data_IF_249715917708
#
_entry.id   IF_249715917708
#
_cell.length_a   1.000
_cell.length_b   1.000
_cell.length_c   1.000
_cell.angle_alpha   90.00
_cell.angle_beta   90.00
_cell.angle_gamma   90.00
#
_symmetry.space_group_name_H-M   'P 1'
#
loop_
_entity.id
_entity.type
_entity.pdbx_description
1 polymer ?
#
# COMPACT_ATOMS: atom_id res chain seq x y z
N UNK A 1 9.53 5.64 -8.59
CA UNK A 1 11.08 5.70 -8.27
C UNK A 1 11.72 4.28 -8.17
N UNK A 2 11.19 2.63 -7.41
CA UNK A 2 11.91 2.08 -7.44
C UNK A 2 12.31 0.81 -8.92
N UNK A 3 11.06 1.08 -10.02
CA UNK A 3 11.59 0.91 -11.21
C UNK A 3 12.63 1.59 -11.97
N UNK A 4 12.56 2.99 -11.44
CA UNK A 4 13.92 3.94 -12.18
C UNK A 4 14.73 3.64 -11.88
N UNK A 5 15.06 2.94 -10.27
CA UNK A 5 16.31 2.95 -9.39
C UNK A 5 16.74 1.53 -10.46
N UNK A 6 15.51 0.84 -10.82
CA UNK A 6 16.31 -0.58 -11.40
C UNK A 6 16.82 0.09 -13.08
N UNK A 7 16.19 0.95 -13.44
CA UNK A 7 16.82 1.40 -15.12
C UNK A 7 17.76 2.05 -15.00
N UNK A 8 18.62 2.38 -13.73
CA UNK A 8 20.32 3.02 -13.23
C UNK A 8 21.10 1.68 -12.73
N UNK A 9 20.67 1.10 -11.90
CA UNK A 9 21.47 -0.15 -11.46
C UNK A 9 21.98 -0.97 -12.55
N UNK A 10 20.58 -1.54 -13.17
CA UNK A 10 20.65 -2.72 -14.18
C UNK A 10 20.13 -2.55 -15.66
N UNK A 11 21.27 -1.72 -16.30
CA UNK A 11 20.57 -1.24 -17.64
C UNK A 11 20.76 -2.50 -18.77
N UNK A 12 21.30 -3.58 -18.31
CA UNK A 12 21.48 -4.70 -19.06
C UNK A 12 20.13 -5.79 -19.46
N UNK A 13 18.98 -5.31 -18.50
CA UNK A 13 17.65 -5.93 -18.43
C UNK A 13 17.16 -5.90 -19.38
N UNK A 14 16.05 -6.86 -19.81
CA UNK A 14 14.94 -6.82 -21.03
C UNK A 14 14.21 -5.68 -20.95
N UNK A 15 13.56 -5.48 -19.65
CA UNK A 15 13.14 -4.42 -19.35
C UNK A 15 13.64 -3.41 -19.57
N UNK A 16 15.10 -2.79 -18.84
CA UNK A 16 15.44 -2.20 -19.32
C UNK A 16 16.29 -1.44 -20.91
N UNK A 17 16.51 -2.47 -21.41
CA UNK A 17 16.69 -2.71 -22.86
C UNK A 17 15.05 -1.95 -23.75
N UNK A 18 14.68 -2.53 -23.37
CA UNK A 18 13.07 -2.02 -24.14
C UNK A 18 12.71 -0.55 -23.87
N UNK A 19 12.43 -0.26 -22.38
CA UNK A 19 12.09 0.92 -22.43
C UNK A 19 13.19 2.06 -22.73
N UNK A 20 14.33 1.80 -22.45
CA UNK A 20 15.74 2.66 -23.17
C UNK A 20 15.26 2.87 -24.61
N UNK A 21 15.44 1.97 -25.18
CA UNK A 21 15.04 1.60 -27.32
C UNK A 21 13.51 1.97 -27.44
N UNK A 22 12.81 2.61 -26.50
CA UNK A 22 11.26 2.88 -26.57
C UNK A 22 11.21 4.48 -26.08
N UNK A 23 11.71 4.62 -25.22
CA UNK A 23 11.46 6.01 -24.38
C UNK A 23 12.36 7.18 -24.95
N UNK A 24 14.09 6.67 -24.40
CA UNK A 24 15.01 7.35 -24.34
C UNK A 24 16.41 6.99 -25.11
N UNK A 25 16.43 6.69 -26.64
CA UNK A 25 17.18 6.22 -26.71
C UNK A 25 18.55 6.59 -27.17
N UNK A 26 18.47 7.48 -26.77
CA UNK A 26 19.60 8.88 -26.89
C UNK A 26 19.74 9.82 -25.81
N UNK A 27 19.16 9.50 -24.78
CA UNK A 27 19.35 10.59 -23.50
C UNK A 27 19.43 9.41 -22.36
N UNK A 28 19.90 10.01 -21.75
CA UNK A 28 20.17 9.36 -19.62
C UNK A 28 19.15 9.19 -19.25
N UNK A 29 18.45 8.19 -18.33
CA UNK A 29 17.35 8.39 -17.52
C UNK A 29 16.57 9.78 -16.95
N UNK A 30 17.80 10.03 -16.60
CA UNK A 30 17.48 11.78 -16.04
C UNK A 30 17.28 12.53 -17.27
N UNK A 31 17.24 12.71 -18.17
CA UNK A 31 17.25 13.98 -19.35
C UNK A 31 16.13 12.96 -20.15
N UNK A 32 15.74 12.20 -20.53
CA UNK A 32 14.78 11.69 -21.01
C UNK A 32 13.20 12.48 -21.08
N UNK A 33 13.07 12.86 -22.10
CA UNK A 33 11.29 13.62 -22.37
C UNK A 33 10.47 12.76 -21.43
N UNK A 34 9.20 12.66 -21.20
CA UNK A 34 8.27 12.09 -21.06
C UNK A 34 7.69 11.57 -22.64
N UNK A 35 7.85 12.33 -23.70
CA UNK A 35 7.34 12.18 -24.77
C UNK A 35 6.20 12.70 -25.02
N UNK A 36 5.07 12.62 -26.59
CA UNK A 36 4.08 12.34 -26.70
C UNK A 36 3.55 10.97 -27.09
N UNK A 37 2.02 10.70 -25.77
CA UNK A 37 1.89 9.34 -26.32
C UNK A 37 2.32 8.36 -25.26
N UNK A 38 2.57 8.70 -24.24
CA UNK A 38 3.64 7.73 -23.31
C UNK A 38 2.96 7.03 -22.82
N UNK A 39 3.21 5.71 -22.66
CA UNK A 39 2.62 4.18 -21.74
C UNK A 39 2.12 4.77 -20.23
N UNK A 40 1.24 4.06 -19.80
CA UNK A 40 1.34 4.26 -18.46
C UNK A 40 2.28 4.00 -17.82
N UNK A 41 2.88 2.95 -17.27
CA UNK A 41 4.15 2.77 -16.84
C UNK A 41 5.22 3.99 -17.11
N UNK A 42 5.66 4.62 -18.66
CA UNK A 42 6.54 5.09 -18.20
C UNK A 42 6.24 6.67 -17.72
N UNK A 43 5.18 7.00 -17.67
CA UNK A 43 4.60 8.54 -17.05
C UNK A 43 4.57 8.40 -15.99
N UNK A 44 4.98 6.46 -15.26
CA UNK A 44 4.42 7.06 -13.54
C UNK A 44 6.28 6.74 -13.22
N UNK A 45 7.10 6.42 -14.31
CA UNK A 45 8.15 6.40 -14.13
C UNK A 45 8.96 7.72 -13.91
N UNK A 46 8.34 8.13 -14.89
CA UNK A 46 8.75 9.84 -15.21
C UNK A 46 8.28 10.59 -13.82
N UNK A 47 7.18 10.80 -13.38
CA UNK A 47 6.14 11.47 -12.51
C UNK A 47 6.89 11.12 -11.13
N UNK A 48 7.97 9.75 -11.09
CA UNK A 48 8.90 9.68 -9.69
C UNK A 48 10.31 9.72 -9.60
N UNK A 49 10.85 10.57 -11.30
CA UNK A 49 12.00 10.95 -11.51
C UNK A 49 12.46 11.76 -10.04
N UNK A 50 11.90 12.77 -9.68
CA UNK A 50 12.50 13.73 -8.54
C UNK A 50 13.01 13.63 -7.11
N UNK A 51 12.15 12.22 -6.92
CA UNK A 51 12.71 11.01 -5.64
C UNK A 51 14.22 10.70 -6.07
N UNK A 52 13.96 9.99 -7.59
CA UNK A 52 15.64 9.66 -7.86
C UNK A 52 16.15 10.74 -7.92
N UNK A 53 16.49 12.08 -8.57
CA UNK A 53 17.26 13.01 -8.77
C UNK A 53 17.99 13.38 -7.27
N UNK A 54 16.93 13.57 -6.34
CA UNK A 54 17.11 13.82 -5.24
C UNK A 54 18.21 12.95 -4.26
N UNK A 55 17.74 12.09 -4.33
CA UNK A 55 18.51 10.55 -3.76
C UNK A 55 19.98 9.90 -4.12
N UNK A 56 19.31 9.95 -5.46
CA UNK A 56 20.66 9.03 -6.25
C UNK A 56 21.66 10.20 -6.51
N UNK A 57 23.37 9.17 -6.16
CA UNK A 57 24.28 9.66 -6.62
C UNK A 57 25.11 8.93 -7.71
N UNK A 58 26.26 9.33 -8.38
CA UNK A 58 27.04 8.61 -8.86
C UNK A 58 28.43 8.23 -8.11
N UNK A 59 28.49 6.86 -7.65
CA UNK A 59 29.50 6.42 -7.14
C UNK A 59 31.03 6.04 -8.38
N UNK A 60 31.99 7.14 -7.62
CA UNK A 60 33.00 6.93 -8.90
C UNK A 60 33.58 6.38 -8.53
N UNK A 61 34.10 5.43 -9.72
CA UNK A 61 35.15 4.03 -9.75
C UNK A 61 36.33 4.55 -11.14
N UNK A 62 36.08 4.38 -11.75
CA UNK A 62 37.02 4.84 -12.71
C UNK A 62 36.66 6.57 -13.46
N UNK A 63 35.64 6.91 -13.39
CA UNK A 63 35.29 8.15 -13.98
C UNK A 63 35.39 8.42 -14.92
N UNK A 64 35.18 7.25 -15.75
CA UNK A 64 35.01 7.66 -17.45
C UNK A 64 33.71 7.65 -18.03
N UNK A 65 32.39 7.02 -17.19
CA UNK A 65 30.84 7.29 -17.59
C UNK A 65 30.25 8.30 -16.80
N UNK A 66 31.14 9.00 -16.12
CA UNK A 66 30.48 10.19 -15.16
C UNK A 66 31.60 11.43 -15.65
N UNK A 67 30.17 12.06 -15.76
CA UNK A 67 30.32 13.70 -16.66
C UNK A 67 30.14 14.78 -15.45
N UNK A 68 31.45 15.70 -15.51
CA UNK A 68 31.22 16.51 -14.18
C UNK A 68 30.48 17.47 -13.54
N UNK A 69 29.76 17.99 -15.09
CA UNK A 69 29.14 19.07 -14.90
C UNK A 69 27.97 18.69 -14.71
N UNK A 70 27.32 17.72 -15.10
CA UNK A 70 25.96 17.39 -15.53
C UNK A 70 25.09 15.88 -14.86
N UNK A 71 26.55 15.18 -14.30
CA UNK A 71 25.71 14.02 -13.09
C UNK A 71 25.73 14.57 -11.75
N UNK A 72 25.03 14.01 -10.73
CA UNK A 72 24.92 14.56 -9.08
C UNK A 72 25.76 12.92 -8.75
N UNK A 73 27.40 13.70 -8.43
CA UNK A 73 28.44 13.07 -8.31
C UNK A 73 28.99 13.03 -6.99
N UNK A 74 28.40 14.28 -6.42
CA UNK A 74 29.21 15.17 -5.24
C UNK A 74 28.13 14.73 -4.08
N UNK A 75 28.77 14.03 -2.84
CA UNK A 75 28.01 13.60 -1.73
C UNK A 75 27.34 14.20 -0.65
N UNK A 76 27.80 15.99 -1.13
CA UNK A 76 26.74 16.78 -0.23
C UNK A 76 25.17 16.88 0.07
N UNK A 77 24.24 16.91 1.13
CA UNK A 77 23.40 17.06 1.11
C UNK A 77 22.54 18.69 0.97
N UNK A 78 22.31 18.91 -0.57
CA UNK A 78 21.66 20.17 -1.44
C UNK A 78 22.35 20.56 -2.32
N UNK A 79 23.80 20.52 -2.47
CA UNK A 79 24.71 20.89 -3.65
C UNK A 79 25.10 19.38 -4.18
N UNK A 80 23.97 18.84 -5.09
CA UNK A 80 23.96 17.78 -6.39
C UNK A 80 25.02 18.32 -7.52
N UNK A 81 25.20 19.20 -7.43
CA UNK A 81 26.29 19.68 -9.45
C UNK A 81 27.21 20.81 -8.40
N UNK A 82 28.54 20.89 -9.37
CA UNK A 82 29.22 21.87 -8.82
C UNK A 82 29.03 23.19 -9.37
N UNK A 83 29.09 24.03 -8.49
CA UNK A 83 28.64 25.31 -8.60
C UNK A 83 29.66 26.07 -9.28
N UNK A 84 31.29 25.64 -9.82
CA UNK A 84 32.16 26.34 -10.60
C UNK A 84 31.59 26.76 -11.57
N UNK A 85 31.48 27.71 -11.97
CA UNK A 85 31.18 28.60 -13.34
C UNK A 85 32.17 27.84 -14.95
N UNK A 86 31.72 27.28 -15.91
CA UNK A 86 32.34 26.03 -16.96
C UNK A 86 33.16 27.46 -17.40
N UNK A 87 34.25 27.90 -17.26
CA UNK A 87 35.27 28.67 -18.22
C UNK A 87 35.18 27.92 -19.44
N UNK A 88 34.83 28.89 -21.05
CA UNK A 88 35.02 28.48 -21.94
C UNK A 88 36.34 27.88 -22.67
N UNK A 89 37.07 27.77 -22.06
CA UNK A 89 38.22 26.91 -22.35
C UNK A 89 38.39 25.47 -21.62
N UNK A 90 37.80 24.64 -21.03
CA UNK A 90 37.96 23.67 -19.95
C UNK A 90 38.36 22.52 -21.24
N UNK A 91 39.27 21.79 -21.09
CA UNK A 91 39.42 20.54 -21.79
C UNK A 91 39.31 19.29 -21.03
N UNK A 92 38.85 19.29 -19.63
CA UNK A 92 38.26 17.92 -19.26
C UNK A 92 36.65 18.24 -19.70
N UNK A 93 36.22 17.08 -19.33
CA UNK A 93 34.60 16.79 -18.72
C UNK A 93 34.35 15.41 -18.38
N UNK A 94 35.20 14.43 -18.03
CA UNK A 94 35.03 13.13 -17.48
C UNK A 94 35.72 13.30 -16.01
N UNK A 95 34.95 12.63 -14.96
CA UNK A 95 35.35 12.57 -13.68
C UNK A 95 37.11 12.27 -13.89
N UNK A 96 36.80 11.13 -15.22
CA UNK A 96 38.49 10.63 -15.13
C UNK A 96 39.55 11.29 -15.62
N UNK A 97 39.22 12.46 -15.93
CA UNK A 97 40.54 13.85 -16.36
C UNK A 97 40.58 14.42 -15.19
N UNK A 98 40.22 14.20 -13.94
CA UNK A 98 40.43 14.75 -13.10
C UNK A 98 41.14 13.58 -12.07
N UNK A 99 41.47 12.41 -12.74
CA UNK A 99 42.04 11.58 -11.54
C UNK A 99 43.32 10.87 -12.32
N UNK A 100 44.42 10.88 -11.79
CA UNK A 100 45.69 10.61 -11.94
C UNK A 100 46.53 9.75 -10.98
N UNK A 101 46.82 8.44 -11.63
CA UNK A 101 47.44 7.22 -10.81
C UNK A 101 46.47 7.00 -9.90
N UNK A 102 45.24 7.10 -10.33
CA UNK A 102 44.38 6.35 -9.06
C UNK A 102 44.49 7.33 -8.00
N UNK A 103 44.38 8.61 -8.09
CA UNK A 103 44.28 9.41 -6.96
C UNK A 103 43.70 11.01 -7.67
N UNK A 104 42.99 12.05 -6.47
CA UNK A 104 42.83 12.91 -7.22
C UNK A 104 43.79 13.89 -7.68
N UNK A 105 43.95 14.42 -9.09
CA UNK A 105 44.85 15.60 -9.54
C UNK A 105 44.22 16.54 -8.34
N UNK A 106 44.77 16.49 -7.66
CA UNK A 106 44.59 18.26 -6.56
C UNK A 106 44.88 19.34 -7.12
N UNK A 107 45.88 19.22 -7.65
CA UNK A 107 46.81 20.64 -8.57
C UNK A 107 45.88 21.30 -9.49
N UNK A 108 45.45 20.90 -10.29
CA UNK A 108 44.90 20.29 -11.29
C UNK A 108 42.77 20.98 -10.42
N UNK A 109 42.44 20.28 -10.06
CA UNK A 109 40.93 20.66 -9.67
C UNK A 109 41.47 21.74 -8.58
N UNK A 110 42.55 22.38 -7.98
CA UNK A 110 42.72 23.56 -7.15
C UNK A 110 42.76 25.02 -8.30
N UNK A 111 43.21 24.47 -8.72
CA UNK A 111 43.21 25.65 -10.59
C UNK A 111 42.70 25.14 -10.73
N UNK A 112 41.22 24.81 -10.63
CA UNK A 112 40.14 25.31 -11.54
C UNK A 112 38.73 25.18 -11.10
N UNK A 113 38.54 24.60 -9.91
CA UNK A 113 37.35 24.83 -9.15
C UNK A 113 37.53 25.91 -8.22
N UNK A 114 36.14 26.24 -7.73
CA UNK A 114 36.26 27.17 -6.12
C UNK A 114 36.80 26.09 -5.35
N UNK A 115 36.80 26.96 -4.10
CA UNK A 115 37.31 26.13 -3.23
C UNK A 115 36.59 24.90 -2.29
N UNK A 116 35.10 25.77 -2.75
CA UNK A 116 33.73 24.51 -1.93
C UNK A 116 33.81 23.37 -2.92
N UNK A 117 34.05 23.46 -4.51
CA UNK A 117 33.97 22.07 -4.56
C UNK A 117 35.10 21.48 -4.80
N UNK A 118 36.44 22.39 -4.96
CA UNK A 118 37.41 21.23 -4.60
C UNK A 118 37.89 20.77 -3.38
N UNK A 119 37.22 21.11 -2.25
CA UNK A 119 37.17 20.05 -1.22
C UNK A 119 36.41 19.27 -1.30
N UNK A 120 34.82 19.54 -1.90
CA UNK A 120 33.58 18.17 -1.84
C UNK A 120 34.79 17.44 -2.94
N UNK A 121 35.14 17.62 -4.01
CA UNK A 121 35.22 16.81 -5.09
C UNK A 121 36.92 15.24 -4.11
N UNK A 122 37.54 16.45 -3.87
CA UNK A 122 38.81 15.80 -3.04
C UNK A 122 38.42 14.45 -1.62
N UNK A 123 37.37 15.07 -0.96
CA UNK A 123 36.72 14.01 -0.16
C UNK A 123 36.11 12.90 -0.58
N UNK A 124 35.84 12.77 -2.10
CA UNK A 124 35.44 11.81 -2.26
C UNK A 124 36.73 10.53 -2.50
N UNK A 125 36.29 9.34 -1.63
CA UNK A 125 36.91 8.59 -1.52
C UNK A 125 37.00 7.81 -3.06
N UNK A 126 37.87 7.10 -3.91
CA UNK A 126 38.36 6.80 -5.23
C UNK A 126 38.75 5.75 -4.39
N UNK A 127 38.16 4.37 -5.76
CA UNK A 127 38.35 3.22 -5.71
C UNK A 127 39.78 2.92 -5.47
N UNK A 128 40.16 1.76 -4.92
CA UNK A 128 41.32 0.87 -4.99
C UNK A 128 41.47 -0.27 -6.29
N UNK A 129 40.29 -0.53 -6.28
CA UNK A 129 39.93 -1.65 -7.15
C UNK A 129 39.50 -1.14 -8.53
N UNK A 130 39.87 -1.43 -9.86
CA UNK A 130 39.33 -1.41 -10.83
C UNK A 130 37.68 -1.19 -11.14
N UNK A 131 36.96 -0.77 -11.33
CA UNK A 131 35.28 -1.01 -11.02
C UNK A 131 34.99 0.12 -11.64
N UNK A 132 34.02 0.06 -12.49
CA UNK A 132 33.51 0.85 -13.44
C UNK A 132 32.34 1.54 -12.44
N UNK A 133 32.11 2.98 -13.11
CA UNK A 133 31.03 4.03 -12.00
C UNK A 133 29.77 2.96 -11.73
N UNK A 134 28.98 3.59 -10.89
CA UNK A 134 27.81 2.68 -10.39
C UNK A 134 26.83 4.21 -9.89
N UNK A 135 25.88 3.44 -9.66
CA UNK A 135 24.59 4.55 -8.78
C UNK A 135 24.80 3.83 -7.52
N UNK A 136 24.96 5.09 -6.57
CA UNK A 136 24.35 4.95 -4.94
C UNK A 136 23.09 5.80 -4.68
N UNK A 137 22.54 5.28 -3.55
CA UNK A 137 21.62 6.39 -2.76
C UNK A 137 21.75 6.93 -1.49
N UNK A 138 22.71 8.09 -1.80
CA UNK A 138 22.78 8.76 -1.00
C UNK A 138 22.12 8.76 0.47
N UNK A 139 20.87 8.90 0.35
CA UNK A 139 19.82 8.23 2.18
C UNK A 139 20.30 7.66 2.62
N UNK A 140 20.87 6.45 2.09
CA UNK A 140 20.75 5.22 2.68
C UNK A 140 22.56 5.14 3.10
N UNK A 141 23.09 4.03 4.05
CA UNK A 141 24.23 3.61 4.31
C UNK A 141 24.66 2.73 3.45
N UNK A 142 23.48 1.31 3.69
CA UNK A 142 24.13 0.90 2.58
C UNK A 142 24.43 1.05 0.59
N UNK A 143 24.12 2.49 0.66
CA UNK A 143 23.79 3.00 -1.51
C UNK A 143 22.68 1.82 -1.97
N UNK A 144 21.51 1.61 -1.27
CA UNK A 144 20.66 0.66 -1.99
C UNK A 144 19.83 1.54 -1.68
N UNK A 145 18.75 1.72 -2.72
CA UNK A 145 17.16 1.97 -3.11
C UNK A 145 16.36 1.06 -2.36
N UNK A 146 15.51 1.55 -1.11
CA UNK A 146 14.25 0.71 -0.75
C UNK A 146 12.73 1.84 -0.83
N UNK A 147 12.28 1.20 -0.68
CA UNK A 147 10.58 1.66 -0.95
C UNK A 147 10.42 2.55 0.00
N UNK A 148 10.93 2.38 0.95
CA UNK A 148 10.44 3.25 2.53
C UNK A 148 11.40 4.59 2.53
N UNK A 149 12.33 4.33 2.28
CA UNK A 149 13.31 5.81 1.95
C UNK A 149 12.57 6.80 0.91
N UNK A 150 12.31 6.13 -0.23
CA UNK A 150 11.91 6.64 -1.23
C UNK A 150 10.35 7.67 -1.17
N UNK A 151 9.55 6.86 0.14
CA UNK A 151 8.34 7.24 0.57
C UNK A 151 8.55 8.21 1.27
N UNK A 152 9.51 8.36 2.44
CA UNK A 152 9.93 9.44 3.25
C UNK A 152 10.15 10.34 2.47
N UNK A 153 11.19 10.74 1.48
CA UNK A 153 10.96 11.85 0.07
C UNK A 153 10.47 12.01 -0.36
N UNK A 154 9.24 11.28 -0.72
CA UNK A 154 8.00 11.92 -1.42
C UNK A 154 7.30 12.41 0.00
N UNK A 155 7.27 11.96 0.71
CA UNK A 155 6.38 12.25 1.83
C UNK A 155 7.23 14.21 2.30
N UNK A 156 8.17 14.18 2.36
CA UNK A 156 9.41 15.45 2.82
C UNK A 156 8.93 16.77 2.17
N UNK A 157 8.94 15.83 0.46
CA UNK A 157 8.76 16.93 -0.67
C UNK A 157 6.96 17.43 -0.66
N UNK A 158 6.12 16.50 -0.25
CA UNK A 158 4.75 17.20 0.22
C UNK A 158 4.36 17.61 1.35
N UNK A 159 5.80 17.92 2.38
CA UNK A 159 4.99 18.14 4.18
C UNK A 159 5.82 19.78 3.64
N UNK A 160 6.84 20.25 2.85
CA UNK A 160 6.24 21.83 2.64
C UNK A 160 4.71 22.24 2.52
N UNK A 161 3.85 21.23 1.79
CA UNK A 161 2.76 21.68 1.96
C UNK A 161 1.66 21.03 3.30
N UNK A 162 1.91 20.14 3.97
CA UNK A 162 1.80 19.40 4.83
C UNK A 162 2.11 19.79 6.28
N UNK A 163 2.29 20.88 6.83
CA UNK A 163 2.42 21.29 8.29
C UNK A 163 0.98 21.22 9.08
N UNK A 164 0.36 19.83 8.84
CA UNK A 164 -0.33 20.07 9.85
C UNK A 164 -0.43 18.68 10.39
N UNK A 165 0.93 18.34 11.30
CA UNK A 165 0.64 17.66 12.49
C UNK A 165 -0.50 17.55 13.73
N UNK A 166 -1.27 18.08 12.65
CA UNK A 166 -2.71 18.55 14.30
C UNK A 166 -3.55 16.91 14.13
N UNK A 167 -3.72 16.20 13.56
CA UNK A 167 -5.03 15.03 13.29
C UNK A 167 -4.45 13.66 13.58
N UNK A 168 -5.01 13.21 14.72
CA UNK A 168 -4.89 12.14 15.54
C UNK A 168 -4.70 10.59 15.05
N UNK A 169 -4.13 10.87 13.98
CA UNK A 169 -4.11 9.15 13.12
C UNK A 169 -3.97 8.44 13.97
N UNK A 170 -3.36 8.03 15.24
CA UNK A 170 -3.05 6.52 15.72
C UNK A 170 -4.50 6.38 16.12
N UNK A 171 -5.18 7.33 16.87
CA UNK A 171 -6.37 6.85 17.24
C UNK A 171 -7.67 6.32 16.38
N UNK A 172 -6.99 6.44 15.08
CA UNK A 172 -8.24 5.65 14.49
C UNK A 172 -8.18 4.08 14.90
N UNK A 173 -6.82 3.98 14.78
CA UNK A 173 -6.38 2.33 15.00
C UNK A 173 -6.30 1.70 15.97
N UNK A 174 -6.69 2.19 17.00
CA UNK A 174 -7.24 1.95 18.35
C UNK A 174 -8.84 1.90 18.37
N UNK A 175 -9.71 2.38 18.06
CA UNK A 175 -11.14 1.70 17.64
C UNK A 175 -11.25 0.78 17.57
N UNK A 176 -12.07 0.18 18.56
CA UNK A 176 -12.87 -1.06 18.18
C UNK A 176 -14.13 -1.24 17.36
N UNK A 177 -13.63 -1.41 16.06
CA UNK A 177 -14.63 -1.50 14.84
C UNK A 177 -13.85 -2.43 13.66
N UNK A 178 -14.73 -3.17 12.93
CA UNK A 178 -14.21 -4.04 11.92
C UNK A 178 -12.83 -3.22 11.36
N UNK A 179 -11.89 -3.88 10.53
CA UNK A 179 -10.70 -3.13 9.94
C UNK A 179 -10.92 -2.72 8.48
N UNK A 180 -12.06 -3.00 8.17
CA UNK A 180 -12.89 -2.24 6.72
C UNK A 180 -13.24 -1.03 7.16
N UNK A 181 -13.62 -0.20 7.99
CA UNK A 181 -14.54 0.34 8.33
C UNK A 181 -12.91 1.48 8.85
N UNK A 182 -12.04 0.76 9.22
CA UNK A 182 -10.66 1.65 9.81
C UNK A 182 -10.08 2.35 8.31
N UNK A 183 -9.90 1.47 7.72
CA UNK A 183 -9.56 1.76 6.23
C UNK A 183 -10.62 2.54 5.38
N UNK A 184 -11.75 2.75 5.51
CA UNK A 184 -12.83 3.55 4.78
C UNK A 184 -12.81 4.94 5.32
N UNK A 185 -12.62 5.11 6.87
CA UNK A 185 -11.81 6.06 7.33
C UNK A 185 -10.51 7.02 6.98
N UNK A 186 -10.06 6.51 6.78
CA UNK A 186 -8.60 6.70 6.32
C UNK A 186 -8.59 6.66 4.67
N UNK A 187 -9.33 6.47 3.75
CA UNK A 187 -9.61 6.65 2.30
C UNK A 187 -10.13 8.29 2.36
N UNK A 188 -11.28 8.27 3.54
CA UNK A 188 -12.00 9.93 3.46
C UNK A 188 -11.19 10.24 3.96
N UNK A 189 -10.26 10.44 4.95
CA UNK A 189 -9.06 11.88 5.34
C UNK A 189 -8.30 11.61 4.25
N UNK A 190 -8.16 11.18 3.58
CA UNK A 190 -7.11 11.25 2.05
C UNK A 190 -7.95 11.69 1.16
N UNK A 191 -9.15 11.76 0.90
CA UNK A 191 -10.15 11.93 -0.10
C UNK A 191 -10.48 11.18 -1.22
N UNK A 192 -10.16 9.69 -0.81
CA UNK A 192 -9.71 8.45 -1.41
C UNK A 192 -10.85 7.79 -2.32
N UNK A 193 -12.53 8.74 -1.97
CA UNK A 193 -13.11 7.93 -2.42
C UNK A 193 -14.00 8.41 -3.84
N UNK A 194 -14.16 7.35 -4.23
CA UNK A 194 -15.13 7.54 -5.67
C UNK A 194 -16.14 8.45 -5.84
N UNK A 195 -16.42 9.22 -5.28
CA UNK A 195 -17.37 10.43 -5.13
C UNK A 195 -16.86 10.73 -6.51
N UNK A 196 -18.41 11.03 -7.35
CA UNK A 196 -18.72 11.78 -8.56
C UNK A 196 -17.36 13.20 -8.57
N UNK A 197 -17.59 14.06 -7.75
CA UNK A 197 -16.54 15.10 -8.01
C UNK A 197 -14.90 14.37 -7.98
N UNK A 198 -14.65 13.42 -7.33
CA UNK A 198 -13.06 13.20 -7.61
C UNK A 198 -12.60 12.23 -8.81
N UNK A 199 -14.13 11.64 -9.44
CA UNK A 199 -13.82 11.38 -10.52
C UNK A 199 -13.85 12.34 -11.60
N UNK A 200 -14.65 13.19 -11.71
CA UNK A 200 -14.59 14.30 -12.40
C UNK A 200 -12.68 15.03 -12.60
N UNK A 201 -12.52 14.84 -10.93
CA UNK A 201 -11.07 15.53 -10.84
C UNK A 201 -10.09 14.62 -11.59
N UNK A 202 -10.53 13.43 -11.95
CA UNK A 202 -9.37 12.38 -12.80
C UNK A 202 -10.09 12.43 -14.16
N UNK A 203 -10.79 13.70 -14.48
CA UNK A 203 -11.26 13.83 -15.95
C UNK A 203 -11.97 12.74 -16.99
N UNK A 204 -12.72 12.08 -16.15
CA UNK A 204 -13.91 11.24 -16.20
C UNK A 204 -15.15 12.46 -16.70
N UNK A 205 -15.84 11.90 -17.74
CA UNK A 205 -17.13 13.21 -18.22
C UNK A 205 -17.97 12.51 -17.41
N UNK A 206 -18.36 12.74 -16.35
CA UNK A 206 -19.80 12.53 -15.07
C UNK A 206 -20.34 13.95 -14.90
N UNK A 207 -21.78 13.90 -14.61
CA UNK A 207 -22.24 14.76 -13.32
C UNK A 207 -21.83 14.86 -12.76
N UNK A 208 -21.72 16.07 -11.56
CA UNK A 208 -21.54 15.98 -10.23
C UNK A 208 -22.45 15.92 -9.26
N UNK A 209 -23.73 15.55 -9.33
CA UNK A 209 -24.79 15.49 -8.34
C UNK A 209 -25.00 14.15 -7.35
N UNK A 210 -24.84 14.64 -6.38
CA UNK A 210 -25.08 13.75 -5.24
C UNK A 210 -26.05 12.55 -5.94
N UNK A 211 -26.09 11.47 -5.79
CA UNK A 211 -26.83 10.03 -6.44
C UNK A 211 -27.67 9.83 -5.12
N UNK A 212 -27.96 10.42 -3.78
CA UNK A 212 -29.07 10.16 -2.72
C UNK A 212 -30.13 11.28 -2.51
N UNK A 213 -29.20 12.69 -2.71
CA UNK A 213 -30.48 13.83 -2.67
C UNK A 213 -31.08 14.36 -3.96
N UNK A 214 -30.21 13.84 -4.93
CA UNK A 214 -30.01 14.60 -5.93
C UNK A 214 -29.76 15.83 -6.25
N UNK A 215 -29.06 16.91 -5.34
CA UNK A 215 -28.88 17.96 -5.37
C UNK A 215 -27.57 18.26 -4.54
N UNK A 216 -26.81 19.23 -5.05
CA UNK A 216 -25.47 19.31 -4.76
C UNK A 216 -23.99 18.41 -5.33
N UNK A 217 -23.00 18.99 -5.41
CA UNK A 217 -21.79 18.51 -5.36
C UNK A 217 -21.39 17.16 -4.64
N UNK A 218 -21.70 16.23 -4.98
CA UNK A 218 -21.00 14.80 -4.36
C UNK A 218 -19.58 14.51 -4.21
N UNK A 219 -19.17 15.15 -2.65
CA UNK A 219 -17.90 15.20 -2.35
C UNK A 219 -18.07 14.31 -0.89
N UNK A 220 -16.73 13.95 -0.67
CA UNK A 220 -16.92 13.01 0.80
C UNK A 220 -17.79 13.46 2.17
N UNK A 221 -17.28 15.40 2.16
CA UNK A 221 -18.13 15.73 3.08
C UNK A 221 -19.76 15.40 2.83
N UNK A 222 -20.31 15.86 1.71
CA UNK A 222 -21.57 16.20 1.53
C UNK A 222 -22.52 14.35 1.64
N UNK A 223 -21.72 13.69 0.94
CA UNK A 223 -22.52 12.29 1.17
C UNK A 223 -22.51 12.20 2.49
N UNK A 224 -21.32 12.45 3.44
CA UNK A 224 -21.20 11.65 4.70
C UNK A 224 -21.70 12.31 5.74
N UNK A 225 -22.36 13.79 5.49
CA UNK A 225 -22.33 14.66 6.54
C UNK A 225 -23.65 15.77 6.18
N UNK A 226 -23.17 16.41 5.23
CA UNK A 226 -24.24 17.60 4.60
C UNK A 226 -25.18 17.25 3.85
N UNK A 227 -25.34 16.24 3.02
CA UNK A 227 -26.41 15.50 2.61
C UNK A 227 -28.02 15.94 3.43
N UNK A 228 -28.55 16.19 3.11
CA UNK A 228 -30.73 16.24 3.41
C UNK A 228 -30.88 14.65 4.09
N UNK A 229 -30.43 13.62 3.27
CA UNK A 229 -30.46 12.20 3.82
C UNK A 229 -29.38 11.94 4.79
N UNK A 230 -27.88 11.96 4.95
CA UNK A 230 -27.39 11.65 5.91
C UNK A 230 -27.18 12.30 6.85
N UNK A 231 -27.78 13.83 6.77
CA UNK A 231 -28.14 14.59 8.13
C UNK A 231 -29.66 13.95 8.54
N UNK A 232 -30.70 13.79 8.51
CA UNK A 232 -31.69 13.04 8.58
C UNK A 232 -31.06 11.75 9.34
N UNK A 233 -29.96 10.80 9.04
CA UNK A 233 -29.22 9.54 9.54
C UNK A 233 -28.72 9.88 11.02
N UNK A 234 -27.79 11.11 10.93
CA UNK A 234 -27.36 11.42 11.83
C UNK A 234 -28.37 11.94 13.03
N UNK A 235 -29.42 13.02 12.96
CA UNK A 235 -30.66 12.95 13.78
C UNK A 235 -31.32 11.93 14.26
N UNK A 236 -30.89 10.67 13.29
CA UNK A 236 -31.95 9.60 14.06
C UNK A 236 -30.78 8.69 14.96
N UNK A 237 -29.59 9.01 15.16
CA UNK A 237 -28.86 8.88 15.62
C UNK A 237 -28.46 8.91 17.21
N UNK A 238 -28.09 8.59 18.17
CA UNK A 238 -27.81 8.68 19.47
C UNK A 238 -26.69 9.99 19.78
N UNK A 239 -26.18 10.49 18.60
CA UNK A 239 -25.25 11.53 18.68
C UNK A 239 -25.54 12.83 18.05
N UNK A 240 -26.70 12.88 17.60
CA UNK A 240 -27.52 14.26 16.49
C UNK A 240 -26.70 14.81 15.72
N UNK A 241 -27.20 16.09 15.38
CA UNK A 241 -26.04 16.49 14.37
C UNK A 241 -25.46 17.96 14.57
N UNK A 242 -24.59 18.18 14.65
CA UNK A 242 -23.74 19.04 15.14
C UNK A 242 -23.24 19.89 13.78
N UNK A 243 -22.98 21.19 13.55
CA UNK A 243 -22.15 21.70 12.17
C UNK A 243 -20.66 21.92 12.34
N UNK A 244 -20.14 21.64 11.60
CA UNK A 244 -18.95 21.17 11.28
C UNK A 244 -18.43 21.77 10.23
N UNK A 245 -17.25 22.36 9.72
CA UNK A 245 -16.43 22.76 8.51
C UNK A 245 -16.05 22.10 7.39
N UNK A 246 -15.24 21.03 8.00
CA UNK A 246 -15.02 19.81 7.25
C UNK A 246 -14.71 18.18 8.03
N UNK A 247 -15.21 17.08 7.61
CA UNK A 247 -14.63 15.75 8.03
C UNK A 247 -13.41 15.68 8.72
N UNK A 248 -12.55 16.69 8.50
CA UNK A 248 -11.28 16.58 9.38
C UNK A 248 -11.53 17.05 10.97
N UNK A 249 -12.33 18.06 10.42
CA UNK A 249 -12.90 18.56 12.10
C UNK A 249 -13.68 17.89 12.79
N UNK A 250 -14.99 17.45 12.03
CA UNK A 250 -15.55 16.44 12.53
C UNK A 250 -15.06 15.12 13.20
N UNK A 251 -14.06 14.52 12.67
CA UNK A 251 -13.26 13.41 12.70
C UNK A 251 -12.09 13.59 14.15
N UNK A 252 -11.80 14.58 13.54
CA UNK A 252 -10.48 14.89 15.12
C UNK A 252 -11.49 15.35 16.36
N UNK A 253 -12.97 15.47 16.36
CA UNK A 253 -13.62 15.83 17.48
C UNK A 253 -14.05 14.72 18.13
N UNK A 254 -14.72 13.99 17.34
CA UNK A 254 -15.15 12.35 17.14
C UNK A 254 -13.93 11.42 17.96
N UNK A 255 -12.58 11.76 17.43
CA UNK A 255 -11.55 10.95 18.00
C UNK A 255 -11.12 11.06 19.57
N UNK A 256 -11.53 12.50 19.52
CA UNK A 256 -10.28 13.55 21.12
C UNK A 256 -11.50 13.19 21.93
N UNK A 257 -12.84 13.68 21.98
CA UNK A 257 -14.07 14.24 22.44
C UNK A 257 -14.85 13.34 22.48
N UNK A 258 -15.09 11.93 21.99
CA UNK A 258 -16.12 11.28 22.15
C UNK A 258 -15.50 9.93 22.85
N UNK A 259 -16.74 9.50 23.42
CA UNK A 259 -16.46 8.07 23.86
C UNK A 259 -16.02 7.47 22.99
N UNK A 260 -15.96 6.16 23.96
CA UNK A 260 -15.26 4.61 23.11
C UNK A 260 -16.51 4.28 21.98
N UNK A 261 -18.07 3.82 23.09
CA UNK A 261 -19.46 3.54 22.36
C UNK A 261 -19.59 5.03 21.66
N UNK A 262 -19.81 5.85 21.57
CA UNK A 262 -20.01 6.47 20.77
C UNK A 262 -18.99 6.76 19.25
N UNK A 263 -17.63 7.02 19.80
CA UNK A 263 -16.59 6.64 18.57
C UNK A 263 -16.91 5.40 17.77
N UNK A 264 -17.51 4.45 18.20
CA UNK A 264 -17.56 2.95 17.40
C UNK A 264 -19.15 2.81 16.34
N UNK A 265 -19.96 3.68 17.22
CA UNK A 265 -21.17 3.93 16.56
C UNK A 265 -20.95 4.94 15.39
N UNK A 266 -19.87 5.91 15.58
CA UNK A 266 -19.92 7.42 14.34
C UNK A 266 -19.24 6.70 13.12
N UNK A 267 -18.51 5.98 13.42
CA UNK A 267 -17.55 5.34 12.59
C UNK A 267 -18.31 4.05 11.76
N UNK A 268 -19.14 3.52 12.23
CA UNK A 268 -20.05 2.47 11.91
C UNK A 268 -21.20 3.17 10.76
N UNK A 269 -21.68 4.45 11.49
CA UNK A 269 -22.50 4.99 10.89
C UNK A 269 -22.01 5.70 9.50
N UNK A 270 -21.30 6.17 8.89
CA UNK A 270 -19.93 6.23 8.25
C UNK A 270 -19.98 5.60 7.24
N UNK A 271 -19.80 4.15 7.44
CA UNK A 271 -19.92 3.31 6.96
C UNK A 271 -21.24 2.62 6.41
N UNK A 272 -22.34 2.67 6.91
CA UNK A 272 -23.51 2.32 6.75
C UNK A 272 -23.83 3.56 5.89
N UNK A 273 -23.66 4.89 5.62
CA UNK A 273 -24.06 5.63 4.58
C UNK A 273 -23.05 5.43 3.63
N UNK A 274 -21.98 5.30 3.74
CA UNK A 274 -21.44 4.88 2.10
C UNK A 274 -21.83 3.42 1.52
N UNK A 275 -22.34 2.91 2.59
CA UNK A 275 -22.90 1.87 1.96
C UNK A 275 -24.46 1.67 1.09
N UNK A 276 -25.10 2.51 1.49
CA UNK A 276 -25.86 3.01 1.07
C UNK A 276 -26.08 3.29 -0.07
N UNK A 277 -24.88 5.08 -0.36
CA UNK A 277 -24.66 5.22 -1.34
C UNK A 277 -24.53 4.36 -2.23
N UNK A 278 -23.31 3.53 -2.28
CA UNK A 278 -22.95 2.83 -3.41
C UNK A 278 -24.17 1.37 -3.82
N UNK A 279 -25.27 1.20 -2.83
CA UNK A 279 -26.38 0.52 -3.07
C UNK A 279 -27.24 1.53 -3.99
N UNK A 280 -27.23 2.48 -4.04
CA UNK A 280 -28.26 3.51 -4.80
C UNK A 280 -27.45 3.62 -6.18
N UNK A 281 -26.19 3.72 -6.14
CA UNK A 281 -25.49 4.01 -7.25
C UNK A 281 -25.45 2.25 -8.32
N UNK A 282 -25.57 1.17 -7.86
CA UNK A 282 -25.15 0.10 -8.32
C UNK A 282 -26.02 -0.94 -8.12
N UNK A 283 -27.08 -0.81 -6.81
CA UNK A 283 -27.98 -1.84 -7.23
C UNK A 283 -29.28 -1.06 -7.79
N UNK A 284 -29.34 0.40 -7.49
CA UNK A 284 -30.82 1.14 -7.59
C UNK A 284 -31.82 0.94 -6.04
N UNK A 285 -31.30 0.56 -5.17
CA UNK A 285 -31.78 0.52 -3.34
C UNK A 285 -31.38 1.54 -2.94
N UNK A 286 -32.40 2.34 -2.88
CA UNK A 286 -32.92 3.04 -1.78
C UNK A 286 -33.54 2.79 -0.47
N UNK A 287 -33.10 3.16 0.70
CA UNK A 287 -33.66 2.92 1.69
C UNK A 287 -33.91 4.07 2.58
N UNK A 288 -35.08 4.14 3.63
CA UNK A 288 -35.23 4.93 4.77
C UNK A 288 -34.00 5.43 5.86
N UNK A 289 -33.69 6.59 5.84
CA UNK A 289 -32.88 6.74 6.59
C UNK A 289 -32.42 5.92 8.08
N UNK A 290 -33.58 5.66 8.87
CA UNK A 290 -34.08 4.81 9.56
C UNK A 290 -33.21 3.65 9.85
N UNK A 291 -33.39 2.64 8.50
CA UNK A 291 -32.59 1.27 8.41
C UNK A 291 -30.94 1.56 7.94
N UNK A 292 -30.62 2.63 7.52
CA UNK A 292 -29.11 3.08 7.40
C UNK A 292 -28.51 2.91 8.73
N UNK A 293 -29.33 3.69 9.79
CA UNK A 293 -29.03 3.66 11.23
C UNK A 293 -28.86 2.56 11.85
N UNK A 294 -30.03 1.82 11.76
CA UNK A 294 -29.94 0.40 11.82
C UNK A 294 -29.20 -0.53 11.77
N UNK A 295 -28.89 -0.64 10.54
CA UNK A 295 -27.85 -1.30 10.02
C UNK A 295 -26.40 -1.21 10.54
N UNK A 296 -26.06 0.24 10.76
CA UNK A 296 -24.78 0.61 10.94
C UNK A 296 -24.68 -0.13 12.95
N UNK A 297 -25.53 -0.32 13.57
CA UNK A 297 -26.00 -0.46 14.73
C UNK A 297 -25.92 -2.24 15.19
N UNK A 298 -26.49 -2.97 14.03
CA UNK A 298 -26.73 -4.12 13.79
C UNK A 298 -25.57 -4.95 13.88
N UNK A 299 -24.65 -4.56 12.73
CA UNK A 299 -23.57 -4.51 12.40
C UNK A 299 -22.33 -4.78 12.86
N UNK A 300 -22.32 -3.45 14.32
CA UNK A 300 -21.41 -3.48 15.06
C UNK A 300 -21.42 -4.59 16.80
N UNK A 301 -22.57 -4.58 16.92
CA UNK A 301 -23.31 -5.69 17.75
C UNK A 301 -22.72 -6.80 17.18
N UNK A 302 -23.13 -7.50 16.23
CA UNK A 302 -23.19 -8.63 15.89
C UNK A 302 -21.54 -9.19 15.32
N UNK A 303 -20.92 -8.05 15.22
CA UNK A 303 -19.23 -7.84 14.97
C UNK A 303 -18.95 -7.81 16.56
N UNK A 304 -19.08 -7.49 17.26
CA UNK A 304 -18.76 -7.17 19.26
C UNK A 304 -19.07 -8.81 19.82
N UNK A 305 -20.01 -9.27 19.21
CA UNK A 305 -20.54 -10.30 19.88
C UNK A 305 -19.98 -11.62 19.36
N UNK A 306 -19.48 -11.55 18.06
CA UNK A 306 -18.24 -12.71 17.49
C UNK A 306 -17.01 -12.42 17.87
N UNK A 307 -16.59 -11.15 18.68
CA UNK A 307 -15.55 -11.40 19.32
C UNK A 307 -15.30 -11.80 20.74
N UNK A 308 -16.80 -11.63 21.21
CA UNK A 308 -17.06 -12.51 22.61
C UNK A 308 -16.72 -13.62 22.22
N UNK A 309 -17.63 -14.64 21.20
CA UNK A 309 -17.95 -15.30 21.21
C UNK A 309 -16.90 -16.75 20.53
N UNK A 310 -16.12 -16.13 19.85
CA UNK A 310 -14.73 -16.86 19.51
C UNK A 310 -13.71 -16.18 20.58
N UNK A 311 -13.07 -17.23 21.11
CA UNK A 311 -11.59 -17.05 22.02
C UNK A 311 -10.20 -16.73 20.78
N UNK A 312 -10.42 -17.22 19.74
CA UNK A 312 -9.46 -17.63 18.70
C UNK A 312 -9.94 -16.94 17.30
N UNK A 313 -9.31 -16.87 16.59
CA UNK A 313 -9.02 -16.21 14.81
C UNK A 313 -8.26 -16.88 14.59
N UNK A 314 -8.53 -17.71 13.57
CA UNK A 314 -7.64 -18.78 12.58
C UNK A 314 -7.36 -18.24 11.24
N UNK A 315 -6.38 -17.52 10.93
CA UNK A 315 -6.45 -17.45 9.37
C UNK A 315 -5.81 -18.45 8.49
N UNK A 316 -6.26 -19.16 7.59
CA UNK A 316 -5.36 -19.82 6.69
C UNK A 316 -5.38 -19.78 5.34
N UNK A 317 -3.91 -20.17 4.91
CA UNK A 317 -3.51 -19.99 3.23
C UNK A 317 -2.84 -21.10 2.98
N UNK A 318 -3.25 -21.57 1.78
CA UNK A 318 -2.76 -22.88 1.41
C UNK A 318 -2.13 -22.49 -0.43
N UNK A 319 -0.89 -23.19 -0.51
CA UNK A 319 0.06 -23.35 -1.62
C UNK A 319 0.49 -24.49 -1.88
N UNK A 320 0.43 -24.57 -3.34
CA UNK A 320 0.41 -26.28 -4.01
C UNK A 320 2.37 -26.03 -4.10
N UNK A 321 3.16 -26.58 -3.98
CA UNK A 321 4.53 -26.27 -4.51
C UNK A 321 4.70 -27.24 -5.62
N UNK A 322 5.61 -27.20 -6.47
CA UNK A 322 6.58 -27.09 -7.68
C UNK A 322 6.49 -29.08 -7.16
N UNK A 323 6.36 -29.89 -6.17
CA UNK A 323 7.01 -31.26 -6.37
C UNK A 323 5.41 -31.45 -6.04
N UNK A 324 4.42 -31.39 -6.18
CA UNK A 324 3.33 -31.61 -6.13
C UNK A 324 2.60 -31.35 -4.58
N UNK A 325 3.07 -31.43 -3.12
CA UNK A 325 3.09 -31.15 -2.29
C UNK A 325 2.31 -29.86 -1.93
N UNK A 326 1.40 -30.08 -0.70
CA UNK A 326 0.71 -28.49 -0.10
C UNK A 326 1.35 -27.96 1.09
N UNK A 327 1.55 -26.44 1.09
CA UNK A 327 2.02 -25.74 2.34
C UNK A 327 0.72 -24.84 2.48
N UNK A 328 0.35 -25.98 3.62
CA UNK A 328 -0.66 -24.64 4.92
C UNK A 328 -0.04 -23.94 5.99
N UNK A 329 -0.23 -22.12 5.27
CA UNK A 329 -0.21 -21.48 6.52
C UNK A 329 -0.91 -21.00 7.46
N UNK A 330 -0.48 -20.75 8.53
CA UNK A 330 -1.73 -20.43 9.68
C UNK A 330 -1.20 -19.37 10.66
N UNK A 331 -2.27 -18.56 11.19
CA UNK A 331 -2.22 -17.68 12.27
C UNK A 331 -3.14 -17.52 12.95
N UNK A 332 -2.99 -17.85 14.08
CA UNK A 332 -4.09 -17.75 15.61
C UNK A 332 -3.52 -16.70 16.06
N UNK A 333 -4.97 -15.92 16.05
CA UNK A 333 -4.83 -15.06 16.77
C UNK A 333 -5.97 -14.95 18.47
N UNK A 334 -6.34 -13.88 18.88
CA UNK A 334 -6.87 -13.78 20.55
C UNK A 334 -8.24 -12.55 19.55
N UNK A 335 -9.22 -12.88 20.65
CA UNK A 335 -10.10 -11.64 20.30
C UNK A 335 -9.80 -10.29 20.18
N UNK A 336 -8.38 -9.51 21.05
CA UNK A 336 -7.81 -8.32 21.12
C UNK A 336 -7.51 -8.31 19.60
N UNK A 337 -6.82 -9.45 18.51
CA UNK A 337 -5.90 -9.37 17.97
C UNK A 337 -4.78 -9.74 17.99
N UNK A 338 -4.28 -9.87 19.03
CA UNK A 338 -3.02 -10.27 19.02
C UNK A 338 -2.79 -11.53 18.60
N UNK A 339 -1.54 -11.80 18.07
CA UNK A 339 -1.16 -13.07 16.81
C UNK A 339 -0.72 -14.00 18.19
N UNK A 340 -1.03 -15.27 18.49
CA UNK A 340 -0.61 -16.46 19.63
C UNK A 340 0.04 -17.20 19.27
N UNK A 341 0.08 -17.74 17.74
CA UNK A 341 0.86 -18.52 17.21
C UNK A 341 0.83 -18.30 15.41
N UNK A 342 1.46 -19.19 15.07
CA UNK A 342 1.75 -18.77 13.65
C UNK A 342 2.34 -20.32 13.61
N UNK A 343 1.86 -21.40 13.03
CA UNK A 343 2.28 -22.88 12.27
C UNK A 343 2.14 -22.61 10.34
N UNK A 344 3.38 -23.49 9.82
CA UNK A 344 3.43 -23.82 8.72
C UNK A 344 4.00 -25.53 8.69
N UNK A 345 2.76 -26.33 7.75
CA UNK A 345 2.80 -27.28 7.59
C UNK A 345 2.90 -27.53 6.03
N UNK A 346 3.53 -28.70 6.21
CA UNK A 346 3.75 -29.69 4.25
C UNK A 346 2.78 -30.71 4.49
N UNK A 347 1.99 -30.83 3.74
CA UNK A 347 1.21 -32.08 3.63
C UNK A 347 1.39 -32.54 2.24
N UNK A 348 1.80 -33.67 2.14
CA UNK A 348 1.80 -34.60 1.10
C UNK A 348 0.72 -34.53 -0.13
N UNK A 349 0.92 -34.38 -1.38
CA UNK A 349 -0.29 -34.02 -2.35
C UNK A 349 0.05 -34.78 -3.45
N UNK A 350 -1.33 -34.82 -4.11
CA UNK A 350 -1.52 -35.66 -5.23
C UNK A 350 -1.86 -33.87 -6.03
N UNK A 351 -1.41 -33.92 -7.42
CA UNK A 351 -1.29 -32.32 -7.75
C UNK A 351 -3.11 -32.01 -8.46
N UNK A 352 -3.95 -31.97 -7.05
CA UNK A 352 -5.50 -31.62 -7.30
C UNK A 352 -5.14 -30.26 -6.52
N UNK A 353 -5.48 -29.12 -7.21
CA UNK A 353 -5.77 -27.73 -6.27
C UNK A 353 -6.89 -27.82 -5.21
N UNK A 354 -7.81 -28.54 -5.55
CA UNK A 354 -9.61 -28.74 -4.71
C UNK A 354 -9.27 -29.75 -3.74
N UNK A 355 -8.87 -30.74 -3.96
CA UNK A 355 -8.75 -31.82 -3.10
C UNK A 355 -7.38 -31.76 -1.99
N UNK A 356 -6.35 -30.47 -2.19
CA UNK A 356 -5.20 -30.41 -1.44
C UNK A 356 -5.65 -29.15 -0.16
N UNK A 357 -7.00 -28.17 -1.14
CA UNK A 357 -7.21 -26.92 -0.25
C UNK A 357 -8.02 -27.46 0.88
N UNK A 358 -8.88 -28.53 0.65
CA UNK A 358 -9.70 -29.29 1.87
C UNK A 358 -8.97 -30.15 2.51
N UNK A 359 -8.01 -31.08 2.34
CA UNK A 359 -7.22 -31.78 2.83
C UNK A 359 -6.18 -31.04 4.02
N UNK A 360 -5.64 -29.58 3.29
CA UNK A 360 -5.06 -28.81 4.23
C UNK A 360 -5.86 -28.31 5.30
N UNK A 361 -7.17 -27.83 5.16
CA UNK A 361 -8.06 -27.09 5.64
C UNK A 361 -8.70 -28.34 7.26
N UNK A 362 -8.53 -29.68 6.71
CA UNK A 362 -8.67 -30.08 7.82
C UNK A 362 -7.49 -30.72 8.63
N UNK A 363 -6.68 -30.61 8.27
CA UNK A 363 -5.41 -30.88 9.32
C UNK A 363 -4.88 -29.46 9.83
N UNK A 364 -5.41 -27.94 9.39
CA UNK A 364 -5.44 -27.20 10.24
C UNK A 364 -6.52 -27.45 11.23
N UNK A 365 -7.70 -27.57 10.91
CA UNK A 365 -8.57 -28.24 12.23
C UNK A 365 -7.94 -29.14 13.03
N UNK A 366 -7.75 -30.62 12.45
CA UNK A 366 -6.84 -31.44 13.94
C UNK A 366 -5.60 -30.80 14.94
N UNK A 367 -5.06 -29.88 14.18
CA UNK A 367 -3.88 -29.12 14.94
C UNK A 367 -4.72 -27.74 15.81
N UNK A 368 -5.34 -27.30 15.39
CA UNK A 368 -6.16 -26.62 16.52
C UNK A 368 -6.99 -27.48 17.51
N UNK A 369 -7.68 -28.43 17.20
CA UNK A 369 -8.05 -29.30 18.29
C UNK A 369 -7.03 -29.97 19.20
N UNK A 370 -5.87 -30.34 18.50
CA UNK A 370 -4.85 -30.71 19.07
C UNK A 370 -4.28 -29.78 20.08
N UNK A 371 -4.45 -28.42 19.91
CA UNK A 371 -3.52 -27.72 20.60
C UNK A 371 -4.95 -26.42 22.05
N UNK A 372 -6.15 -27.09 21.84
CA UNK A 372 -6.90 -27.14 22.47
C UNK A 372 -7.41 -24.64 21.82
N UNK A 373 -7.27 -24.79 20.72
CA UNK A 373 -7.59 -23.44 20.47
C UNK A 373 -9.32 -23.54 20.34
N UNK A 374 -9.43 -23.58 21.20
CA UNK A 374 -11.47 -23.76 21.41
C UNK A 374 -11.91 -22.49 21.85
N UNK A 375 -12.83 -21.87 22.01
CA UNK A 375 -13.36 -20.97 20.71
C UNK A 375 -13.16 -20.82 19.86
N UNK A 376 -12.95 -21.43 18.99
CA UNK A 376 -12.61 -20.71 17.37
C UNK A 376 -13.06 -20.39 16.08
N UNK A 377 -12.87 -18.79 15.43
CA UNK A 377 -13.69 -18.51 14.17
C UNK A 377 -12.44 -18.65 13.07
N UNK A 378 -12.61 -19.58 11.96
CA UNK A 378 -11.42 -20.40 11.05
C UNK A 378 -11.78 -19.86 10.26
N UNK A 379 -11.24 -18.52 9.17
CA UNK A 379 -11.41 -18.62 8.09
C UNK A 379 -10.05 -18.61 6.89
N UNK A 380 -10.27 -18.96 5.62
CA UNK A 380 -10.22 -19.56 4.00
C UNK A 380 -10.72 -18.50 3.40
N UNK A 381 -9.77 -18.70 1.98
CA UNK A 381 -10.12 -17.66 1.03
C UNK A 381 -11.02 -18.59 0.37
N UNK A 382 -10.86 -20.10 0.10
CA UNK A 382 -11.43 -21.01 -0.47
C UNK A 382 -13.07 -20.83 -0.41
N UNK A 383 -13.04 -20.32 -1.52
CA UNK A 383 -14.71 -19.92 -1.37
C UNK A 383 -15.81 -21.28 -1.53
N UNK A 384 -15.23 -22.09 -2.32
CA UNK A 384 -15.73 -23.74 -2.26
C UNK A 384 -16.00 -24.68 -1.37
N UNK A 385 -14.79 -24.85 -0.12
CA UNK A 385 -14.93 -25.35 0.85
C UNK A 385 -15.71 -24.82 2.22
N UNK A 386 -16.04 -23.48 2.18
CA UNK A 386 -16.96 -22.37 2.67
C UNK A 386 -18.43 -22.88 2.01
N UNK A 387 -18.45 -22.83 0.92
CA UNK A 387 -20.02 -23.39 0.69
C UNK A 387 -20.32 -24.45 0.73
N UNK A 388 -19.53 -26.01 0.54
CA UNK A 388 -19.79 -27.42 0.85
C UNK A 388 -19.81 -27.55 2.84
N UNK A 389 -19.39 -26.58 3.12
CA UNK A 389 -19.17 -26.69 4.62
C UNK A 389 -20.96 -25.97 5.10
N UNK A 390 -21.30 -24.99 4.31
CA UNK A 390 -22.26 -24.61 4.43
C UNK A 390 -23.98 -25.15 3.85
N UNK A 391 -23.59 -26.05 3.32
CA UNK A 391 -24.88 -27.02 2.32
C UNK A 391 -25.08 -28.03 3.34
N UNK A 392 -26.34 -27.95 3.35
CA UNK A 392 -27.14 -28.96 3.95
C UNK A 392 -27.24 -30.65 3.42
N UNK A 393 -26.84 -31.53 4.08
CA UNK A 393 -26.53 -32.92 3.67
C UNK A 393 -28.40 -33.01 3.52
N UNK A 394 -29.16 -33.26 2.30
CA UNK A 394 -30.09 -33.97 2.27
C UNK A 394 -30.51 -33.87 0.73
N UNK A 395 -29.71 -34.91 0.13
CA UNK A 395 -29.73 -36.11 -1.15
C UNK A 395 -29.43 -37.00 -1.54
N UNK A 396 -29.55 -38.17 -0.58
CA UNK A 396 -29.02 -39.23 -0.58
C UNK A 396 -29.27 -39.65 -1.38
N UNK A 397 -28.94 -40.03 -2.99
CA UNK A 397 -29.68 -40.49 -4.25
C UNK A 397 -28.59 -40.67 -4.86
N UNK A 398 -27.72 -42.25 -4.60
CA UNK A 398 -27.13 -42.66 -5.95
C UNK A 398 -25.33 -42.57 -5.85
N UNK A 399 -24.45 -43.62 -5.09
CA UNK A 399 -23.28 -44.21 -5.09
C UNK A 399 -22.21 -42.84 -5.75
N UNK A 400 -21.06 -43.42 -5.28
CA UNK A 400 -19.87 -42.57 -5.09
C UNK A 400 -19.95 -41.43 -4.46
N UNK A 401 -19.78 -41.15 -3.74
CA UNK A 401 -19.49 -40.07 -2.37
C UNK A 401 -17.37 -39.56 -3.17
N UNK A 402 -17.82 -38.71 -3.63
CA UNK A 402 -16.42 -38.09 -4.38
C UNK A 402 -15.36 -38.29 -2.61
N UNK A 403 -14.09 -38.07 -3.48
CA UNK A 403 -13.14 -37.84 -2.03
C UNK A 403 -12.87 -36.16 -1.01
N UNK A 404 -13.48 -35.29 -2.33
CA UNK A 404 -14.18 -34.00 -2.00
C UNK A 404 -14.94 -33.98 -0.58
N UNK A 405 -16.14 -34.68 -0.95
CA UNK A 405 -17.35 -34.72 0.54
C UNK A 405 -16.87 -35.44 1.24
N UNK A 406 -16.17 -36.93 1.18
CA UNK A 406 -15.71 -37.78 2.67
C UNK A 406 -14.60 -36.58 3.48
N UNK A 407 -13.93 -35.73 2.54
CA UNK A 407 -13.53 -34.98 3.50
C UNK A 407 -13.87 -33.51 3.99
N UNK A 408 -14.83 -33.24 3.28
CA UNK A 408 -15.70 -32.27 3.93
C UNK A 408 -16.41 -32.60 5.41
N UNK A 409 -17.03 -33.62 5.20
CA UNK A 409 -17.36 -34.36 6.58
C UNK A 409 -16.74 -34.49 7.55
N UNK A 410 -15.08 -34.83 7.19
CA UNK A 410 -14.60 -35.28 7.79
C UNK A 410 -14.25 -33.56 9.20
N UNK A 411 -14.38 -32.63 7.86
CA UNK A 411 -13.88 -31.09 8.43
C UNK A 411 -15.40 -30.66 9.34
N UNK A 412 -16.56 -30.53 8.91
CA UNK A 412 -17.90 -30.66 9.92
C UNK A 412 -17.72 -31.25 11.04
N UNK A 413 -17.37 -32.21 11.55
CA UNK A 413 -16.97 -33.45 12.53
C UNK A 413 -15.82 -32.81 13.38
N UNK A 414 -15.14 -32.31 12.99
CA UNK A 414 -13.89 -31.68 13.58
C UNK A 414 -14.31 -30.29 13.88
N UNK A 415 -14.92 -29.75 13.20
CA UNK A 415 -15.69 -28.09 13.47
C UNK A 415 -16.77 -28.15 14.68
N UNK A 416 -17.78 -29.50 14.79
CA UNK A 416 -18.47 -29.44 16.03
C UNK A 416 -17.81 -29.36 16.93
N UNK A 417 -16.56 -29.66 17.32
CA UNK A 417 -15.78 -30.08 18.38
C UNK A 417 -14.80 -29.24 18.90
N UNK A 418 -14.60 -27.79 18.37
CA UNK A 418 -13.89 -26.79 18.03
C UNK A 418 -14.72 -25.25 18.25
#
# INVERSE_FOLDING_TARGET
AKQGWRLLKYPNTLASKVLKAKYFPHFDFFQAPVGNGPSKIWRSICASRSILTYGCRRQIGDGRSTHIWTNSWILEAGDLYIRTEVAKNITFVRVSDLILNRTWNAKLIWTHFQQHDSDNILRIPLSLRECDDDWCWALNRKGEYVVKEGYRVAMEDNLADVSNHSFPWHLIWKVAIPAKVKLLIWRILRNALPCKHNLRVCHMDIDECCPVCGVGMETNFHVLYCCSFARSCWLLSNLGWISFSSLNTMLSYVLTSLSVSQREEVFMLIWSLWTHRNDVVWNQIFQQPIYVVNRARAVLEEWQLARLHFRYKCNIDISIQANGSYRLGMVVRNSLGYCCEGQLMVVPGLMDPLLGEVLCFREALSWLKSNNYFPVCVETDCELIVNALNSSHSDSSHSDSSYFELMINDCKDLLHEL
#
